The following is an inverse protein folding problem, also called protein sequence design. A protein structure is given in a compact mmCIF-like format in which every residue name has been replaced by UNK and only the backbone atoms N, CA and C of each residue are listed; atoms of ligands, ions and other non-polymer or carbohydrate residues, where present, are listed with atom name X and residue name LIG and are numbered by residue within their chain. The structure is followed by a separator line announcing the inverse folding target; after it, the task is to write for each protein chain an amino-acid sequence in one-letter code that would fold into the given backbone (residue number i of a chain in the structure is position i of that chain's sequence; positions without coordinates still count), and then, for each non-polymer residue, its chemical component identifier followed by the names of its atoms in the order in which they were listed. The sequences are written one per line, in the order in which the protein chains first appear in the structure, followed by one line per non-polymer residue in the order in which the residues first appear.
data_IF_542899585588
#
_entry.id   IF_542899585588
#
_cell.length_a   1.000
_cell.length_b   1.000
_cell.length_c   1.000
_cell.angle_alpha   90.00
_cell.angle_beta   90.00
_cell.angle_gamma   90.00
#
_symmetry.space_group_name_H-M   'P 1'
#
loop_
_entity.id
_entity.type
_entity.pdbx_description
1 polymer ?
#
# COMPACT_ATOMS: atom_id res chain seq x y z
N UNK A 1 36.26 -32.14 -0.41
CA UNK A 1 35.80 -31.90 0.65
C UNK A 1 35.31 -30.37 0.70
N UNK A 2 34.14 -30.04 0.48
CA UNK A 2 33.26 -28.76 -0.13
C UNK A 2 32.80 -28.17 1.28
N UNK A 3 33.48 -27.09 1.76
CA UNK A 3 33.24 -26.47 2.84
C UNK A 3 31.83 -25.53 2.45
N UNK A 4 30.80 -26.34 3.37
CA UNK A 4 29.08 -26.34 3.01
C UNK A 4 28.49 -25.60 4.00
N UNK A 5 28.94 -24.53 4.90
CA UNK A 5 28.57 -23.66 5.61
C UNK A 5 28.80 -22.60 5.31
N UNK A 6 28.18 -21.38 4.71
CA UNK A 6 28.19 -20.20 4.52
C UNK A 6 27.70 -20.10 5.57
N UNK A 7 27.83 -19.52 6.10
CA UNK A 7 27.83 -18.89 8.19
C UNK A 7 26.71 -17.78 7.15
N UNK A 8 25.41 -17.99 8.01
CA UNK A 8 24.39 -17.03 7.29
C UNK A 8 24.59 -15.59 7.87
N UNK A 9 23.98 -15.10 7.15
CA UNK A 9 24.39 -13.49 6.95
C UNK A 9 23.62 -12.86 8.65
N UNK A 10 24.05 -11.98 9.64
CA UNK A 10 23.07 -11.42 10.13
C UNK A 10 22.38 -10.38 9.55
N UNK A 11 20.76 -10.27 10.10
CA UNK A 11 20.35 -9.04 9.70
C UNK A 11 20.54 -7.93 9.55
N UNK A 12 20.27 -7.00 8.33
CA UNK A 12 20.94 -5.88 8.24
C UNK A 12 19.70 -4.89 9.25
N UNK A 13 21.09 -3.74 10.35
CA UNK A 13 20.58 -2.77 10.86
C UNK A 13 19.89 -1.59 10.09
N UNK A 14 18.81 -1.33 10.98
CA UNK A 14 17.81 0.07 10.36
C UNK A 14 17.26 0.16 9.03
N UNK A 15 16.68 -1.79 8.76
CA UNK A 15 16.25 -1.56 7.71
C UNK A 15 14.73 -0.82 7.58
N UNK A 16 14.25 -0.03 7.46
CA UNK A 16 12.90 0.32 7.18
C UNK A 16 11.56 -0.19 6.27
N UNK A 17 10.40 -0.37 7.11
CA UNK A 17 9.03 -0.47 6.38
C UNK A 17 9.04 -0.59 4.83
N UNK A 18 9.61 0.71 4.56
CA UNK A 18 9.88 1.55 2.85
C UNK A 18 10.90 0.35 2.15
N UNK A 19 11.92 0.37 3.03
CA UNK A 19 12.57 -0.28 2.09
C UNK A 19 12.86 -1.94 2.26
N UNK A 20 12.23 -2.13 3.10
CA UNK A 20 11.41 -3.77 2.82
C UNK A 20 10.37 -3.88 1.86
N UNK A 21 9.49 -3.07 2.00
CA UNK A 21 8.11 -3.15 0.98
C UNK A 21 9.01 -2.67 -0.33
N UNK A 22 9.86 -1.57 -0.22
CA UNK A 22 10.27 -1.45 -1.30
C UNK A 22 11.49 -2.51 -2.23
N UNK A 23 11.59 -3.87 -2.06
CA UNK A 23 12.57 -4.67 -2.25
C UNK A 23 12.13 -5.79 -3.06
N UNK A 24 10.14 -5.58 -3.19
CA UNK A 24 9.16 -6.37 -3.34
C UNK A 24 8.66 -5.58 -4.65
N UNK A 25 8.36 -6.46 -6.09
CA UNK A 25 7.37 -6.13 -7.15
C UNK A 25 5.98 -6.55 -7.19
N UNK A 26 4.76 -6.00 -7.45
CA UNK A 26 3.51 -6.50 -7.63
C UNK A 26 3.68 -6.88 -8.67
N UNK A 27 2.93 -8.15 -8.88
CA UNK A 27 2.35 -8.81 -10.20
C UNK A 27 1.24 -8.81 -10.32
N UNK A 28 0.54 -7.61 -9.75
CA UNK A 28 -0.92 -7.57 -9.47
C UNK A 28 -1.72 -8.54 -8.79
N UNK A 29 -3.11 -8.90 -9.56
CA UNK A 29 -4.47 -9.76 -8.74
C UNK A 29 -5.27 -8.64 -8.15
N UNK A 30 -5.05 -7.47 -7.65
CA UNK A 30 -5.74 -6.17 -7.30
C UNK A 30 -4.64 -4.83 -6.51
N UNK A 31 -5.14 -4.48 -5.93
CA UNK A 31 -4.40 -2.99 -5.30
C UNK A 31 -4.06 -3.48 -3.88
N UNK A 32 -4.11 -4.31 -3.05
CA UNK A 32 -3.79 -4.27 -2.18
C UNK A 32 -2.50 -4.69 -1.62
N UNK A 33 -1.92 -5.03 -2.22
CA UNK A 33 -0.23 -5.45 -1.87
C UNK A 33 0.64 -3.82 -2.39
N UNK A 34 -0.10 -3.63 -3.30
CA UNK A 34 0.55 -1.85 -3.60
C UNK A 34 0.14 -0.91 -2.76
N UNK A 35 -1.08 -1.00 -2.21
CA UNK A 35 -1.64 -0.24 -0.97
C UNK A 35 -0.40 -0.91 0.33
N UNK A 36 -0.50 -1.81 0.35
CA UNK A 36 0.22 -2.25 1.75
C UNK A 36 1.76 -1.79 1.55
N UNK A 37 2.54 -1.47 0.55
CA UNK A 37 3.56 -0.82 0.24
C UNK A 37 3.56 0.42 0.12
N UNK A 38 2.50 1.13 -0.19
CA UNK A 38 2.00 2.50 -0.11
C UNK A 38 1.88 3.02 1.37
N UNK A 39 1.43 2.29 2.44
CA UNK A 39 1.54 2.24 4.03
C UNK A 39 2.55 2.11 4.41
N UNK A 40 3.58 1.71 4.07
CA UNK A 40 4.92 1.07 4.63
C UNK A 40 5.50 2.92 4.21
N UNK A 41 5.37 3.73 3.45
CA UNK A 41 6.38 4.90 2.76
C UNK A 41 7.01 3.95 1.73
N UNK A 42 6.63 3.14 1.11
CA UNK A 42 7.14 2.79 -0.32
C UNK A 42 6.32 2.84 -1.01
N UNK A 43 6.65 3.86 -2.79
CA UNK A 43 5.58 3.67 -3.94
C UNK A 43 6.62 3.49 -4.96
N UNK A 44 6.89 2.51 -5.04
CA UNK A 44 7.72 1.86 -6.22
C UNK A 44 7.19 2.09 -7.63
N UNK A 45 7.68 2.48 -8.50
CA UNK A 45 7.39 2.52 -10.02
C UNK A 45 7.00 0.81 -11.10
N UNK A 46 6.34 0.44 -10.69
CA UNK A 46 5.75 -1.08 -11.11
C UNK A 46 4.57 -1.30 -11.96
N UNK A 47 4.69 -2.04 -13.25
CA UNK A 47 3.76 -2.09 -14.54
C UNK A 47 2.71 -2.51 -13.83
N UNK A 48 2.69 -3.40 -12.62
CA UNK A 48 1.60 -4.37 -12.06
C UNK A 48 0.74 -3.89 -10.82
N UNK A 49 1.16 -2.88 -10.35
CA UNK A 49 1.26 -2.39 -9.17
C UNK A 49 0.29 -1.56 -9.30
N UNK A 50 -0.70 -1.87 -8.59
CA UNK A 50 -2.47 -1.19 -8.30
C UNK A 50 -3.10 -1.59 -9.42
N UNK A 51 -2.80 -3.11 -10.31
CA UNK A 51 -3.16 -3.64 -11.43
C UNK A 51 -4.31 -4.69 -11.23
N UNK A 52 -5.35 -5.03 -11.64
CA UNK A 52 -5.80 -6.19 -12.15
C UNK A 52 -4.96 -7.04 -12.87
N UNK A 53 -4.36 -8.06 -12.94
CA UNK A 53 -3.93 -8.94 -13.54
C UNK A 53 -4.20 -10.73 -13.55
N UNK A 54 -5.19 -11.17 -14.33
CA UNK A 54 -5.85 -12.81 -14.66
C UNK A 54 -4.12 -12.84 -14.93
N UNK A 55 -4.02 -14.51 -14.08
CA UNK A 55 -3.17 -15.33 -14.39
C UNK A 55 -2.80 -15.66 -15.71
N UNK A 56 -3.75 -15.91 -16.13
CA UNK A 56 -3.56 -16.92 -17.95
C UNK A 56 -3.15 -15.50 -18.46
N UNK A 57 -3.09 -14.65 -18.41
CA UNK A 57 -3.13 -13.33 -19.30
C UNK A 57 -1.50 -12.64 -19.05
N UNK A 58 -1.47 -12.36 -17.76
CA UNK A 58 -0.12 -12.64 -16.96
C UNK A 58 1.02 -13.24 -17.69
N UNK A 59 0.76 -14.69 -17.76
CA UNK A 59 1.81 -15.81 -18.15
C UNK A 59 2.07 -15.47 -19.73
N UNK A 60 0.26 -15.74 -20.91
CA UNK A 60 1.06 -15.35 -22.03
C UNK A 60 1.84 -13.95 -22.52
N UNK A 61 1.21 -12.67 -21.49
CA UNK A 61 2.07 -11.28 -21.55
C UNK A 61 3.51 -11.50 -21.39
N UNK A 62 3.80 -12.68 -20.57
CA UNK A 62 5.32 -12.42 -19.99
C UNK A 62 5.95 -13.62 -21.09
N UNK A 63 5.12 -14.83 -21.41
CA UNK A 63 5.71 -15.19 -22.50
C UNK A 63 6.36 -14.88 -23.74
N UNK A 64 5.47 -13.51 -24.22
CA UNK A 64 5.65 -13.03 -25.56
C UNK A 64 6.62 -11.57 -25.15
N UNK A 65 7.28 -11.55 -24.09
CA UNK A 65 8.20 -10.59 -23.45
C UNK A 65 7.02 -9.24 -23.94
N UNK A 66 5.43 -9.21 -23.41
CA UNK A 66 4.65 -7.94 -23.31
C UNK A 66 4.02 -7.36 -25.07
N UNK A 67 4.90 -8.24 -26.20
CA UNK A 67 4.48 -7.83 -27.51
C UNK A 67 3.00 -6.98 -27.84
N UNK A 68 1.93 -7.61 -27.22
CA UNK A 68 0.91 -7.60 -27.44
C UNK A 68 0.38 -6.10 -26.53
N UNK A 69 0.91 -5.46 -25.20
CA UNK A 69 0.36 -5.07 -24.01
C UNK A 69 1.29 -3.07 -24.53
N UNK A 70 0.03 -2.81 -24.43
CA UNK A 70 0.50 -1.18 -24.05
C UNK A 70 0.54 -0.28 -25.78
N UNK A 71 0.37 -0.76 -26.78
CA UNK A 71 -0.01 -0.43 -28.03
C UNK A 71 -1.17 0.45 -28.28
N UNK A 72 -1.22 1.39 -28.97
CA UNK A 72 -2.15 2.67 -29.35
C UNK A 72 -3.41 1.99 -29.62
N UNK A 73 -3.62 0.64 -29.99
CA UNK A 73 -5.19 0.11 -30.45
C UNK A 73 -4.97 -0.90 -29.29
N UNK A 74 -4.61 -1.01 -28.40
CA UNK A 74 -5.00 -2.06 -27.00
C UNK A 74 -5.04 -1.06 -26.04
N UNK A 75 -4.25 0.00 -25.40
CA UNK A 75 -5.23 0.62 -24.10
C UNK A 75 -5.96 1.53 -24.67
N UNK A 76 -6.72 1.85 -23.36
CA UNK A 76 -8.32 2.67 -23.59
C UNK A 76 -8.30 2.80 -22.01
N UNK A 77 -8.83 4.46 -22.00
CA UNK A 77 -9.32 4.80 -21.00
C UNK A 77 -11.04 5.04 -20.54
N UNK A 78 -11.14 4.60 -19.72
CA UNK A 78 -12.81 4.40 -19.16
C UNK A 78 -13.32 5.39 -17.95
N UNK A 79 -14.20 5.78 -17.57
CA UNK A 79 -14.93 6.09 -16.69
C UNK A 79 -15.54 4.93 -15.99
N UNK A 80 -15.07 4.66 -14.95
CA UNK A 80 -15.39 3.39 -13.69
C UNK A 80 -16.07 4.02 -13.03
N UNK A 81 -16.54 3.46 -11.27
CA UNK A 81 -17.27 3.51 -10.92
C UNK A 81 -16.76 4.90 -9.67
N UNK A 82 -17.89 5.95 -9.17
CA UNK A 82 -17.64 6.82 -8.38
C UNK A 82 -16.88 8.49 -9.44
N UNK A 83 -17.03 7.56 -10.86
CA UNK A 83 -15.89 8.84 -11.38
C UNK A 83 -14.88 8.98 -12.03
N UNK A 84 -14.29 7.56 -11.24
CA UNK A 84 -12.63 7.59 -11.61
C UNK A 84 -12.40 7.06 -12.57
N UNK A 85 -11.25 7.55 -13.16
CA UNK A 85 -10.57 7.12 -14.86
C UNK A 85 -10.02 5.53 -14.59
N UNK A 86 -10.08 4.69 -15.36
CA UNK A 86 -9.00 3.81 -15.43
C UNK A 86 -8.59 3.52 -16.63
N UNK A 87 -7.74 2.72 -16.83
CA UNK A 87 -6.68 2.02 -18.47
C UNK A 87 -6.67 0.95 -17.99
N UNK A 88 -7.56 0.59 -19.26
CA UNK A 88 -7.96 -0.77 -19.56
C UNK A 88 -6.54 -1.40 -20.64
N UNK A 89 -6.18 -3.00 -20.89
CA UNK A 89 -5.80 -3.30 -21.69
C UNK A 89 -7.34 -4.10 -23.32
N UNK A 90 -7.12 -3.80 -24.10
CA UNK A 90 -7.86 -4.78 -25.34
C UNK A 90 -7.93 -6.02 -25.00
N UNK A 91 -6.22 -6.40 -25.68
CA UNK A 91 -5.49 -7.69 -25.38
C UNK A 91 -5.32 -8.50 -24.36
N UNK A 92 -5.35 -7.71 -23.03
CA UNK A 92 -5.16 -8.65 -21.51
C UNK A 92 -6.33 -8.47 -20.69
N UNK A 93 -7.20 -8.64 -20.10
CA UNK A 93 -7.54 -8.67 -18.78
C UNK A 93 -6.93 -7.62 -17.52
N UNK A 94 -6.28 -6.85 -18.16
CA UNK A 94 -4.93 -6.12 -17.30
C UNK A 94 -6.09 -4.16 -17.16
N UNK A 95 -5.87 -4.03 -16.03
CA UNK A 95 -6.91 -2.51 -15.72
C UNK A 95 -6.21 -2.10 -14.89
N UNK A 96 -5.95 -1.23 -14.45
CA UNK A 96 -5.53 0.00 -13.61
C UNK A 96 -6.21 1.62 -13.49
N UNK A 97 -6.19 1.90 -12.45
CA UNK A 97 -6.80 3.15 -11.55
C UNK A 97 -5.71 4.03 -12.17
N UNK A 98 -5.76 5.40 -13.42
CA UNK A 98 -5.29 6.41 -13.53
C UNK A 98 -4.94 7.60 -12.54
N UNK A 99 -5.84 7.76 -11.30
CA UNK A 99 -5.76 8.71 -10.39
C UNK A 99 -6.49 9.39 -10.41
N UNK A 100 -7.14 10.02 -11.61
CA UNK A 100 -7.99 11.23 -12.21
C UNK A 100 -9.33 10.61 -12.19
N UNK A 101 -10.05 11.62 -12.39
CA UNK A 101 -11.39 11.60 -12.26
C UNK A 101 -12.49 12.68 -13.17
N UNK A 102 -13.62 12.01 -13.30
CA UNK A 102 -14.47 12.81 -14.36
C UNK A 102 -15.92 13.20 -13.41
N UNK A 103 -15.75 14.53 -13.62
CA UNK A 103 -15.66 14.93 -14.98
C UNK A 103 -14.26 16.41 -15.25
N UNK A 104 -13.63 15.96 -14.31
CA UNK A 104 -12.77 17.17 -14.16
C UNK A 104 -11.47 16.96 -14.99
N UNK A 105 -11.04 15.24 -15.71
CA UNK A 105 -10.66 14.95 -16.44
C UNK A 105 -11.31 14.07 -17.47
N UNK A 106 -10.81 14.29 -18.61
CA UNK A 106 -11.77 13.79 -19.86
C UNK A 106 -10.31 11.93 -20.25
N UNK A 107 -11.31 11.23 -20.47
CA UNK A 107 -10.57 10.03 -21.14
C UNK A 107 -9.89 10.27 -21.95
N UNK A 108 -9.89 10.38 -23.09
CA UNK A 108 -8.84 11.09 -24.40
C UNK A 108 -7.87 12.22 -23.79
N UNK A 109 -7.69 13.06 -22.93
CA UNK A 109 -6.85 13.92 -22.50
C UNK A 109 -5.75 12.89 -21.56
N UNK A 110 -5.70 11.69 -21.36
CA UNK A 110 -4.64 11.01 -20.50
C UNK A 110 -4.15 10.21 -21.08
N UNK A 111 -5.12 9.46 -22.47
CA UNK A 111 -4.65 8.66 -23.50
C UNK A 111 -3.07 8.37 -23.74
N UNK A 112 -2.46 9.14 -24.57
CA UNK A 112 -1.27 9.47 -24.98
C UNK A 112 -0.41 9.07 -23.26
N UNK A 113 -0.38 9.94 -22.69
CA UNK A 113 -0.09 9.71 -21.42
C UNK A 113 0.19 8.17 -20.44
N UNK A 114 -1.09 7.38 -20.40
CA UNK A 114 -1.02 6.15 -20.06
C UNK A 114 -0.35 5.07 -21.64
N UNK A 115 -0.58 5.14 -22.51
CA UNK A 115 0.22 4.40 -23.51
C UNK A 115 1.63 4.87 -23.32
N UNK A 116 2.53 5.69 -22.72
CA UNK A 116 3.90 5.85 -22.49
C UNK A 116 4.51 5.45 -21.20
N UNK A 117 3.05 5.29 -20.44
CA UNK A 117 3.35 5.07 -18.83
C UNK A 117 3.88 3.70 -19.26
N UNK A 118 2.51 2.63 -20.02
CA UNK A 118 2.85 1.48 -20.21
C UNK A 118 4.37 0.99 -20.69
N UNK A 119 4.38 1.73 -21.21
CA UNK A 119 5.89 1.26 -22.43
C UNK A 119 6.82 1.13 -21.62
N UNK A 120 6.98 2.31 -20.95
CA UNK A 120 8.33 2.40 -19.87
C UNK A 120 8.00 1.54 -19.11
N UNK A 121 6.99 1.00 -18.37
CA UNK A 121 6.73 0.07 -17.37
C UNK A 121 7.22 -1.08 -17.56
N UNK A 122 7.08 -1.42 -19.30
CA UNK A 122 7.34 -2.59 -19.78
C UNK A 122 8.67 -2.51 -20.05
N UNK A 123 9.31 -1.81 -20.81
CA UNK A 123 10.39 -2.25 -20.96
C UNK A 123 11.62 -2.10 -19.21
N UNK A 124 10.88 -1.27 -17.99
CA UNK A 124 11.73 -1.66 -17.05
C UNK A 124 11.53 -2.62 -16.23
N UNK A 125 9.91 -3.38 -16.53
CA UNK A 125 9.62 -4.48 -15.64
C UNK A 125 10.58 -5.40 -16.23
N UNK A 126 10.88 -5.59 -17.63
CA UNK A 126 11.89 -6.09 -18.23
C UNK A 126 12.97 -6.33 -18.01
N UNK A 127 13.61 -5.17 -17.69
CA UNK A 127 15.33 -4.93 -16.94
C UNK A 127 15.66 -5.49 -15.69
N UNK A 128 14.34 -5.10 -14.85
CA UNK A 128 14.50 -5.76 -13.33
C UNK A 128 14.09 -7.23 -13.68
N UNK A 129 13.28 -8.17 -14.10
CA UNK A 129 13.17 -9.19 -14.38
C UNK A 129 14.78 -9.96 -14.94
N UNK A 130 15.33 -9.42 -16.05
CA UNK A 130 16.21 -9.68 -16.09
C UNK A 130 17.64 -9.16 -15.17
N UNK A 131 17.76 -8.56 -14.37
CA UNK A 131 18.43 -8.47 -13.31
C UNK A 131 18.06 -9.05 -12.09
N UNK A 132 16.61 -9.58 -11.89
CA UNK A 132 16.31 -10.80 -10.55
C UNK A 132 16.52 -9.77 -9.39
N UNK A 133 16.72 -8.61 -9.16
CA UNK A 133 17.04 -7.88 -7.58
C UNK A 133 15.70 -8.16 -7.02
N UNK A 134 14.74 -7.99 -7.15
CA UNK A 134 13.37 -7.54 -6.55
C UNK A 134 13.08 -9.16 -6.19
N UNK A 135 12.02 -9.53 -5.35
CA UNK A 135 11.03 -10.45 -5.35
C UNK A 135 9.58 -10.17 -5.56
N UNK A 136 8.95 -10.94 -6.33
CA UNK A 136 8.37 -10.80 -7.11
C UNK A 136 7.22 -10.84 -6.64
N UNK A 137 5.94 -10.45 -6.14
CA UNK A 137 4.78 -11.23 -5.58
C UNK A 137 3.73 -11.29 -6.07
N UNK A 138 2.96 -12.42 -6.07
CA UNK A 138 1.74 -12.86 -6.38
C UNK A 138 0.75 -12.85 -5.44
N UNK A 139 -0.52 -12.14 -5.32
CA UNK A 139 -1.17 -12.51 -4.54
C UNK A 139 -2.04 -13.12 -5.05
N UNK A 140 -2.32 -14.52 -4.42
CA UNK A 140 -3.18 -15.99 -5.33
C UNK A 140 -4.78 -15.71 -5.08
N UNK A 141 -5.64 -14.93 -5.42
CA UNK A 141 -6.94 -15.20 -5.81
C UNK A 141 -7.16 -16.70 -5.10
N UNK A 142 -8.74 -16.64 -4.64
CA UNK A 142 -9.19 -17.86 -4.12
C UNK A 142 -9.71 -18.72 -5.35
N UNK A 143 -8.84 -19.75 -5.50
CA UNK A 143 -9.43 -20.54 -6.60
C UNK A 143 -7.61 -20.46 -7.89
N UNK A 144 -6.86 -19.48 -7.96
CA UNK A 144 -5.58 -20.07 -8.25
C UNK A 144 -4.86 -21.07 -8.37
N UNK A 145 -4.29 -21.98 -9.61
CA UNK A 145 -3.86 -23.36 -9.50
C UNK A 145 -2.39 -23.25 -9.30
N UNK A 146 -2.00 -24.17 -8.75
CA UNK A 146 -0.23 -24.20 -8.49
C UNK A 146 -0.03 -24.43 -9.58
N UNK A 147 -0.70 -24.97 -10.48
CA UNK A 147 0.23 -25.22 -12.40
C UNK A 147 -0.02 -23.94 -13.01
N UNK A 148 -1.03 -22.68 -12.58
CA UNK A 148 -0.59 -21.38 -13.11
C UNK A 148 0.52 -21.19 -12.91
N UNK A 149 0.64 -20.82 -11.41
CA UNK A 149 1.73 -20.08 -10.88
C UNK A 149 2.84 -20.71 -11.14
N UNK A 150 3.27 -22.07 -11.30
CA UNK A 150 4.54 -22.81 -11.76
C UNK A 150 4.63 -22.28 -13.58
N UNK A 151 3.35 -22.50 -14.23
CA UNK A 151 4.06 -21.83 -15.41
C UNK A 151 4.15 -20.42 -15.54
N UNK A 152 3.69 -19.08 -14.97
CA UNK A 152 4.01 -18.01 -14.54
C UNK A 152 5.57 -17.93 -14.62
N UNK A 153 6.02 -18.65 -12.85
CA UNK A 153 7.14 -18.75 -12.92
C UNK A 153 8.52 -18.97 -13.78
N UNK A 154 7.89 -20.23 -14.15
CA UNK A 154 8.80 -20.88 -15.50
C UNK A 154 8.95 -19.85 -16.20
N UNK A 155 7.91 -19.14 -17.35
CA UNK A 155 7.86 -17.77 -17.42
C UNK A 155 8.72 -16.68 -17.47
N UNK A 156 8.66 -16.50 -16.04
CA UNK A 156 9.60 -15.26 -15.40
C UNK A 156 11.22 -15.51 -15.73
N UNK A 157 11.61 -16.72 -15.31
CA UNK A 157 12.46 -17.28 -15.29
C UNK A 157 13.12 -17.53 -16.50
N UNK A 158 12.46 -18.22 -17.47
CA UNK A 158 12.96 -17.79 -18.96
C UNK A 158 14.12 -16.12 -19.39
N UNK A 159 12.97 -14.75 -18.62
CA UNK A 159 13.94 -13.96 -18.27
C UNK A 159 15.35 -13.49 -18.11
N UNK A 160 15.22 -13.75 -16.74
CA UNK A 160 16.51 -13.84 -15.76
C UNK A 160 16.22 -14.60 -14.69
N UNK A 161 16.68 -13.88 -13.85
CA UNK A 161 17.67 -14.80 -12.17
C UNK A 161 16.20 -14.56 -11.26
N UNK A 162 14.75 -14.51 -11.40
CA UNK A 162 13.72 -14.44 -10.76
C UNK A 162 13.58 -14.87 -9.33
N UNK A 163 13.40 -14.58 -8.02
CA UNK A 163 12.67 -15.29 -7.07
C UNK A 163 11.08 -14.47 -7.31
N UNK A 164 10.21 -16.11 -6.85
CA UNK A 164 8.90 -15.41 -6.93
C UNK A 164 8.31 -15.79 -5.55
N UNK A 165 7.22 -14.64 -4.66
CA UNK A 165 6.70 -14.92 -3.79
C UNK A 165 4.77 -15.19 -3.83
N UNK A 166 4.19 -16.34 -4.16
CA UNK A 166 2.82 -16.79 -4.25
C UNK A 166 2.61 -16.68 -2.61
N UNK A 167 1.34 -15.29 -2.63
CA UNK A 167 0.86 -15.28 -1.39
C UNK A 167 -0.70 -15.76 -1.66
N UNK A 168 -1.02 -16.43 -0.54
CA UNK A 168 -2.50 -17.02 -0.58
C UNK A 168 -3.38 -16.51 0.79
N UNK A 169 -4.55 -16.60 0.62
CA UNK A 169 -5.24 -16.56 2.09
C UNK A 169 -5.55 -17.67 2.80
N UNK A 170 -4.92 -17.62 4.39
CA UNK A 170 -5.32 -19.39 4.83
C UNK A 170 -5.60 -18.76 6.42
N UNK A 171 -6.49 -18.85 6.81
CA UNK A 171 -7.51 -18.59 7.95
C UNK A 171 -6.23 -18.99 9.32
N UNK A 172 -6.05 -20.34 9.19
CA UNK A 172 -5.25 -20.98 10.54
C UNK A 172 -3.72 -21.32 10.15
N UNK A 173 -3.27 -20.21 9.17
CA UNK A 173 -1.27 -20.15 8.46
C UNK A 173 -1.39 -19.02 10.25
N UNK A 174 -0.07 -19.19 10.43
CA UNK A 174 0.60 -18.85 11.41
C UNK A 174 0.92 -17.24 10.69
N UNK A 175 0.76 -16.65 11.42
CA UNK A 175 1.71 -14.51 11.14
C UNK A 175 2.34 -14.93 10.42
N UNK A 176 2.74 -14.70 8.98
CA UNK A 176 3.78 -14.52 8.05
C UNK A 176 4.35 -15.57 7.60
N UNK A 177 4.02 -16.75 8.10
CA UNK A 177 4.69 -17.85 7.46
C UNK A 177 5.12 -17.94 5.97
N UNK A 178 6.58 -18.14 5.93
CA UNK A 178 6.85 -18.48 4.19
C UNK A 178 7.25 -19.41 4.13
N UNK A 179 7.61 -20.33 3.01
CA UNK A 179 8.09 -21.60 2.85
C UNK A 179 9.24 -21.61 1.55
N UNK A 180 9.92 -22.27 1.31
CA UNK A 180 10.45 -22.20 0.09
C UNK A 180 10.10 -23.19 -0.76
N UNK A 181 10.08 -23.86 -1.83
CA UNK A 181 9.01 -24.12 -2.34
C UNK A 181 9.75 -24.84 -3.54
N UNK A 182 11.60 -24.64 -3.87
CA UNK A 182 12.54 -25.00 -4.74
C UNK A 182 12.67 -24.12 -5.69
N UNK A 183 13.52 -23.45 -6.32
CA UNK A 183 14.11 -23.05 -7.48
C UNK A 183 14.04 -21.44 -7.74
N UNK A 184 13.58 -20.99 -6.48
CA UNK A 184 13.42 -19.50 -6.60
C UNK A 184 11.43 -19.16 -6.24
N UNK A 185 10.78 -20.12 -6.63
CA UNK A 185 9.40 -20.09 -5.74
C UNK A 185 9.19 -20.45 -4.17
N UNK A 186 8.48 -19.32 -3.42
CA UNK A 186 8.10 -19.02 -2.54
C UNK A 186 6.86 -18.80 -2.37
N UNK A 187 6.04 -19.60 -0.92
CA UNK A 187 4.77 -19.49 -0.31
C UNK A 187 4.84 -19.13 0.48
N UNK A 188 4.05 -17.83 1.31
CA UNK A 188 3.33 -16.81 1.84
C UNK A 188 1.99 -17.59 2.23
N UNK A 189 1.78 -16.84 3.61
CA UNK A 189 -0.01 -16.73 3.74
C UNK A 189 -0.05 -15.31 4.58
N UNK A 190 -1.17 -15.28 4.41
CA UNK A 190 -1.88 -14.04 4.76
C UNK A 190 -3.45 -14.63 5.77
N UNK A 191 -4.05 -14.14 6.89
CA UNK A 191 -4.99 -14.74 7.46
C UNK A 191 -6.33 -14.26 7.02
N UNK A 192 -6.27 -12.84 6.15
CA UNK A 192 -7.05 -12.72 5.39
C UNK A 192 -6.47 -11.52 4.31
N UNK A 193 -7.22 -11.62 3.26
CA UNK A 193 -7.05 -10.26 2.15
C UNK A 193 -7.83 -9.44 2.65
N UNK A 194 -7.59 -8.35 1.95
CA UNK A 194 -8.94 -7.20 2.23
C UNK A 194 -9.08 -7.54 0.87
N UNK A 195 -11.11 -7.14 1.30
CA UNK A 195 -11.94 -7.10 0.29
C UNK A 195 -11.79 -6.30 -0.83
N UNK A 196 -11.96 -6.42 -1.95
CA UNK A 196 -11.58 -6.66 -3.64
C UNK A 196 -12.58 -5.18 -3.97
N UNK A 197 -13.34 -4.51 -3.40
CA UNK A 197 -13.75 -3.62 -3.23
C UNK A 197 -13.55 -2.52 -2.33
N UNK A 198 -12.44 -2.81 -1.08
CA UNK A 198 -11.94 -2.29 -0.11
C UNK A 198 -10.68 -2.31 -0.11
N UNK A 199 -9.77 -2.43 -1.39
CA UNK A 199 -8.12 -2.99 -1.05
C UNK A 199 -7.52 -1.93 -0.19
N UNK A 200 -8.00 -0.33 0.39
CA UNK A 200 -7.53 0.32 1.40
C UNK A 200 -7.32 -0.81 2.75
N UNK A 201 -8.16 -1.72 2.94
CA UNK A 201 -8.29 -2.35 4.41
C UNK A 201 -6.77 -3.48 4.46
N UNK A 202 -5.96 -3.36 3.52
CA UNK A 202 -4.97 -3.81 3.49
C UNK A 202 -4.52 -4.20 5.15
N UNK A 203 -4.22 -5.42 4.97
CA UNK A 203 -3.55 -5.86 6.33
C UNK A 203 -1.88 -5.67 6.39
N UNK A 204 -1.66 -4.38 6.99
CA UNK A 204 0.05 -3.98 6.37
C UNK A 204 0.89 -5.37 7.45
N UNK A 205 0.50 -5.02 9.04
CA UNK A 205 1.59 -5.93 9.72
C UNK A 205 1.41 -7.41 9.15
N UNK A 206 0.28 -8.04 8.63
CA UNK A 206 0.73 -9.19 8.02
C UNK A 206 1.51 -9.19 6.79
N UNK A 207 1.54 -8.29 5.65
CA UNK A 207 2.12 -8.32 4.55
C UNK A 207 3.66 -7.77 4.73
N UNK A 208 4.10 -6.92 5.94
CA UNK A 208 5.50 -6.85 6.66
C UNK A 208 6.41 -8.41 7.30
N UNK A 209 5.12 -9.07 7.97
CA UNK A 209 5.48 -10.23 8.05
C UNK A 209 5.70 -10.97 7.44
N UNK A 210 5.36 -11.69 6.28
CA UNK A 210 5.53 -12.25 5.11
C UNK A 210 6.57 -11.71 3.96
N UNK A 211 6.91 -10.14 4.11
CA UNK A 211 7.95 -10.09 2.99
C UNK A 211 8.98 -10.13 4.03
N UNK A 212 9.23 -9.97 5.26
CA UNK A 212 10.21 -9.68 6.37
C UNK A 212 10.84 -11.27 6.65
N UNK A 213 10.06 -12.47 6.21
CA UNK A 213 10.01 -13.96 6.05
C UNK A 213 10.93 -14.12 4.90
N UNK A 214 10.27 -13.75 3.89
CA UNK A 214 10.37 -14.12 2.57
C UNK A 214 11.87 -13.01 1.97
N UNK A 215 12.51 -12.21 2.59
CA UNK A 215 13.55 -11.11 2.43
C UNK A 215 14.50 -12.36 3.02
N UNK A 216 14.02 -12.25 4.79
CA UNK A 216 15.49 -13.52 5.16
C UNK A 216 15.74 -14.90 4.41
N UNK A 217 14.53 -15.18 3.61
CA UNK A 217 14.98 -16.74 3.36
C UNK A 217 15.71 -16.14 1.95
N UNK A 218 15.19 -15.53 0.83
CA UNK A 218 16.27 -14.98 -0.50
C UNK A 218 17.51 -14.44 0.04
N UNK A 219 17.67 -13.54 1.27
CA UNK A 219 19.28 -13.03 1.63
C UNK A 219 19.91 -15.07 2.85
N UNK A 220 19.47 -15.54 2.47
CA UNK A 220 20.15 -16.71 3.58
C UNK A 220 20.14 -15.87 5.44
N UNK A 221 19.08 -15.31 5.25
CA UNK A 221 19.39 -15.02 7.27
C UNK A 221 18.27 -15.54 7.78
N UNK A 222 19.31 -15.55 9.32
CA UNK A 222 18.38 -16.40 10.60
C UNK A 222 17.10 -16.35 10.67
N UNK A 223 16.99 -14.63 10.77
CA UNK A 223 15.49 -14.07 11.11
C UNK A 223 15.24 -13.04 10.33
N UNK A 224 14.05 -12.33 9.92
CA UNK A 224 13.51 -11.34 9.55
C UNK A 224 14.39 -10.70 10.12
N UNK A 225 14.89 -9.11 9.13
CA UNK A 225 15.20 -7.66 9.56
C UNK A 225 14.15 -7.26 10.64
N UNK A 226 14.43 -6.65 12.35
CA UNK A 226 13.86 -5.76 12.77
C UNK A 226 13.61 -4.85 12.35
N UNK A 227 12.28 -4.19 11.74
CA UNK A 227 12.09 -3.18 11.36
C UNK A 227 13.04 -2.04 11.82
N UNK A 228 13.66 -0.64 11.36
CA UNK A 228 13.81 0.68 12.14
C UNK A 228 12.48 1.02 13.11
N UNK A 229 12.48 1.38 13.58
CA UNK A 229 11.38 2.14 13.99
C UNK A 229 10.95 4.01 13.18
N UNK A 230 9.55 3.80 13.62
CA UNK A 230 9.29 5.29 12.77
C UNK A 230 10.28 6.21 13.90
N UNK A 231 10.24 7.86 12.46
CA UNK A 231 11.24 9.09 13.30
C UNK A 231 10.86 9.48 14.27
N UNK A 232 11.39 10.40 15.38
CA UNK A 232 10.98 10.25 16.46
C UNK A 232 9.44 11.59 16.11
N UNK A 233 8.89 11.63 16.98
CA UNK A 233 7.80 12.80 16.49
C UNK A 233 7.80 14.18 16.72
N UNK A 234 7.33 14.48 15.80
CA UNK A 234 7.25 15.88 15.48
C UNK A 234 6.65 17.33 16.10
N UNK A 235 5.67 16.44 16.38
CA UNK A 235 4.65 16.42 17.42
C UNK A 235 3.96 15.42 18.58
N UNK A 236 3.73 16.05 19.46
CA UNK A 236 3.35 14.98 20.53
C UNK A 236 2.22 15.38 21.97
N UNK A 237 1.41 15.51 21.65
CA UNK A 237 0.50 15.85 22.87
C UNK A 237 -0.21 14.88 23.60
N UNK A 238 -0.21 14.17 25.02
CA UNK A 238 -0.03 13.06 26.01
C UNK A 238 -1.60 13.49 26.54
N UNK A 239 -2.01 14.78 26.56
CA UNK A 239 -2.93 15.18 27.24
C UNK A 239 -4.46 14.74 26.60
N UNK A 240 -5.08 13.99 27.37
CA UNK A 240 -6.93 14.05 26.96
C UNK A 240 -7.41 15.23 26.81
N UNK A 241 -7.63 15.83 25.48
CA UNK A 241 -8.81 16.82 24.96
C UNK A 241 -9.83 16.02 24.55
N UNK A 242 -10.72 16.83 24.72
CA UNK A 242 -12.53 17.14 24.23
C UNK A 242 -12.60 18.15 23.04
N UNK A 243 -11.77 18.04 21.77
CA UNK A 243 -12.51 18.76 20.86
C UNK A 243 -14.09 18.96 20.61
N UNK A 244 -15.17 19.73 19.99
CA UNK A 244 -16.10 20.44 19.60
C UNK A 244 -16.46 21.24 18.41
N UNK A 245 -16.98 20.74 17.67
CA UNK A 245 -17.63 21.95 16.22
C UNK A 245 -18.30 22.87 17.01
N UNK A 246 -17.70 23.84 16.86
CA UNK A 246 -18.16 25.70 17.31
C UNK A 246 -19.61 25.75 16.82
N UNK A 247 -19.72 25.19 15.35
CA UNK A 247 -20.86 25.52 14.05
C UNK A 247 -20.91 24.08 13.78
N UNK A 248 -22.23 24.19 12.90
CA UNK A 248 -22.82 22.98 12.57
C UNK A 248 -21.94 22.92 11.16
N UNK A 249 -21.58 21.16 10.89
CA UNK A 249 -21.03 21.18 9.81
C UNK A 249 -21.40 20.19 8.98
N UNK A 250 -22.28 19.97 7.94
CA UNK A 250 -23.00 19.01 7.56
C UNK A 250 -22.12 17.90 6.27
N UNK A 251 -20.96 18.71 6.13
CA UNK A 251 -20.20 18.07 4.93
C UNK A 251 -18.72 18.17 5.83
N UNK A 252 -17.94 17.03 5.44
CA UNK A 252 -16.46 17.20 6.22
C UNK A 252 -15.83 18.01 5.54
N UNK A 253 -14.94 18.47 6.54
CA UNK A 253 -14.03 19.22 5.99
C UNK A 253 -14.24 20.43 7.54
N UNK A 254 -15.04 20.37 8.41
CA UNK A 254 -14.41 21.30 9.50
C UNK A 254 -13.43 20.98 10.36
N UNK A 255 -12.80 21.95 10.69
CA UNK A 255 -11.73 21.27 12.16
C UNK A 255 -12.29 21.91 13.54
N UNK A 256 -12.32 20.88 14.16
CA UNK A 256 -12.88 21.07 15.21
C UNK A 256 -11.30 21.31 16.58
N UNK A 257 -10.40 20.51 15.52
CA UNK A 257 -8.96 21.51 16.35
C UNK A 257 -7.76 20.97 15.37
N UNK A 258 -7.01 22.06 15.35
CA UNK A 258 -6.05 22.15 14.62
C UNK A 258 -4.51 22.69 15.04
N UNK A 259 -3.37 21.73 14.69
CA UNK A 259 -2.00 22.51 15.26
C UNK A 259 -0.96 22.43 14.02
N UNK A 260 0.01 23.33 13.85
CA UNK A 260 1.09 23.68 13.35
C UNK A 260 2.14 22.88 13.35
N UNK A 261 2.68 22.14 12.19
CA UNK A 261 3.64 21.12 12.40
C UNK A 261 4.83 21.40 11.55
N UNK A 262 5.80 22.02 12.43
CA UNK A 262 7.09 22.63 11.28
C UNK A 262 8.35 21.06 11.28
N UNK A 263 9.03 21.10 10.78
CA UNK A 263 10.57 20.04 10.44
C UNK A 263 10.13 19.07 9.31
N UNK A 264 9.10 18.64 9.07
CA UNK A 264 8.17 17.70 8.12
C UNK A 264 9.33 17.92 6.95
N UNK A 265 10.21 16.30 6.78
CA UNK A 265 10.75 16.23 5.42
C UNK A 265 10.56 15.74 4.13
N UNK A 266 10.99 16.60 3.08
CA UNK A 266 10.05 16.86 1.79
C UNK A 266 10.30 15.35 0.95
N UNK A 267 9.12 14.58 0.93
CA UNK A 267 9.23 13.40 0.22
C UNK A 267 9.27 12.25 0.73
N UNK A 268 8.91 12.54 2.12
CA UNK A 268 8.65 11.60 3.35
C UNK A 268 7.40 11.71 3.45
N UNK A 269 6.55 10.37 3.94
CA UNK A 269 5.55 9.77 4.41
C UNK A 269 5.71 10.31 6.26
N UNK A 270 4.47 11.18 6.11
CA UNK A 270 4.07 11.99 7.76
C UNK A 270 3.26 11.05 8.07
N UNK A 271 2.67 10.68 9.04
CA UNK A 271 1.42 10.41 9.96
C UNK A 271 0.94 11.24 10.74
N UNK A 272 0.30 11.46 10.30
CA UNK A 272 -0.68 12.15 12.31
C UNK A 272 -1.86 10.92 12.73
N UNK A 273 -1.71 10.58 14.05
CA UNK A 273 -2.48 9.82 14.60
C UNK A 273 -2.85 10.20 16.08
N UNK A 274 -4.34 9.32 16.25
CA UNK A 274 -4.22 9.40 17.47
C UNK A 274 -5.29 8.41 17.62
N UNK A 275 -5.54 8.24 19.73
CA UNK A 275 -6.79 7.52 19.74
C UNK A 275 -7.98 8.45 20.00
N UNK A 276 -9.18 7.89 19.76
CA UNK A 276 -10.58 8.95 19.99
C UNK A 276 -11.74 7.92 20.42
N UNK A 277 -12.33 8.56 21.25
CA UNK A 277 -13.51 7.71 22.07
C UNK A 277 -15.11 8.59 21.41
N UNK A 278 -15.91 8.06 20.63
CA UNK A 278 -17.19 8.98 20.21
C UNK A 278 -17.78 8.62 21.95
N UNK A 279 -18.40 9.56 21.57
CA UNK A 279 -19.70 9.42 23.00
C UNK A 279 -20.81 8.06 22.63
N UNK A 280 -21.17 7.73 23.67
CA UNK A 280 -22.36 6.64 22.66
C UNK A 280 -23.41 8.11 22.07
N UNK A 281 -23.88 8.88 22.43
CA UNK A 281 -24.51 10.08 21.62
C UNK A 281 -24.10 10.67 20.61
N UNK A 282 -23.50 10.31 19.75
CA UNK A 282 -22.66 10.75 18.97
C UNK A 282 -23.55 11.35 17.78
N UNK A 283 -23.50 12.23 17.46
CA UNK A 283 -24.57 13.05 16.27
C UNK A 283 -23.69 13.20 14.78
N UNK A 284 -22.29 12.85 15.29
CA UNK A 284 -21.52 13.33 14.10
C UNK A 284 -21.84 12.01 13.14
N UNK A 285 -21.53 12.70 11.67
CA UNK A 285 -21.50 11.41 10.70
C UNK A 285 -19.73 11.30 10.31
N UNK A 286 -18.98 11.88 11.05
CA UNK A 286 -17.86 11.33 10.80
C UNK A 286 -17.00 12.12 11.43
N UNK A 287 -15.85 11.38 11.62
CA UNK A 287 -14.58 11.85 12.74
C UNK A 287 -13.10 11.66 11.94
N UNK A 288 -12.29 11.95 11.64
CA UNK A 288 -11.09 11.63 10.99
C UNK A 288 -9.75 13.07 11.37
N UNK A 289 -8.84 12.12 11.55
CA UNK A 289 -7.18 13.41 11.17
C UNK A 289 -7.08 12.95 10.26
N UNK A 290 -6.53 14.82 9.55
CA UNK A 290 -5.64 15.03 7.95
C UNK A 290 -5.00 16.33 8.28
N UNK A 291 -4.02 15.94 7.19
CA UNK A 291 -3.12 16.94 6.78
C UNK A 291 -3.74 17.99 6.00
N UNK A 292 -3.97 19.06 6.34
CA UNK A 292 -5.56 20.18 5.85
C UNK A 292 -5.04 20.36 4.40
N UNK A 293 -3.62 20.84 4.18
CA UNK A 293 -3.40 21.53 2.75
C UNK A 293 -2.68 20.40 1.92
N UNK A 294 -2.58 18.92 2.77
CA UNK A 294 -2.20 17.91 2.09
C UNK A 294 -3.24 17.04 1.09
N UNK A 295 -2.81 16.59 -0.22
CA UNK A 295 -3.48 15.19 -0.54
C UNK A 295 -3.34 13.81 0.03
N UNK A 296 -4.35 13.35 0.51
CA UNK A 296 -4.47 11.93 1.77
C UNK A 296 -3.90 11.07 1.27
N UNK A 297 -2.71 10.07 1.63
CA UNK A 297 -2.11 9.48 1.05
C UNK A 297 -2.59 7.82 1.71
N UNK A 298 -2.98 8.20 3.16
CA UNK A 298 -3.44 6.74 3.66
C UNK A 298 -4.56 7.41 4.43
N UNK A 299 -5.49 6.87 5.03
CA UNK A 299 -6.48 7.32 6.47
C UNK A 299 -6.84 6.45 7.31
N UNK A 300 -7.05 6.38 8.26
CA UNK A 300 -7.92 5.19 8.44
C UNK A 300 -9.05 6.56 9.66
N UNK A 301 -10.34 6.73 9.56
CA UNK A 301 -11.46 7.46 10.22
C UNK A 301 -12.07 6.17 11.19
N UNK A 302 -12.87 7.11 12.08
CA UNK A 302 -13.38 7.10 13.34
C UNK A 302 -14.68 5.78 12.57
N UNK A 303 -14.74 4.58 13.09
CA UNK A 303 -15.60 3.75 13.31
C UNK A 303 -16.92 3.79 14.07
N UNK A 304 -17.97 4.53 13.31
CA UNK A 304 -18.88 5.15 14.02
C UNK A 304 -19.60 4.09 14.28
N UNK A 305 -19.68 3.17 14.67
CA UNK A 305 -20.41 1.76 15.16
C UNK A 305 -19.81 1.67 16.19
N UNK A 306 -18.47 1.77 16.47
CA UNK A 306 -17.73 1.92 17.88
C UNK A 306 -17.95 2.96 18.98
N UNK A 307 -18.58 3.01 19.24
CA UNK A 307 -19.19 4.38 20.12
C UNK A 307 -19.08 3.67 21.43
N UNK A 308 -18.20 4.69 22.26
CA UNK A 308 -17.95 4.60 23.84
C UNK A 308 -16.36 3.70 24.25
N UNK A 309 -15.63 3.58 22.51
CA UNK A 309 -14.31 2.64 23.33
C UNK A 309 -13.66 3.66 22.10
N UNK A 310 -12.65 3.40 22.92
CA UNK A 310 -11.24 3.93 21.98
C UNK A 310 -10.88 3.01 21.16
N UNK A 311 -10.40 4.05 20.04
CA UNK A 311 -10.12 3.82 18.99
C UNK A 311 -9.26 4.41 18.14
N UNK A 312 -7.48 4.23 17.28
CA UNK A 312 -7.07 4.58 17.21
C UNK A 312 -7.39 5.31 15.54
N UNK A 313 -7.22 6.83 15.16
CA UNK A 313 -7.32 6.94 13.72
C UNK A 313 -6.28 7.42 13.19
N UNK A 314 -6.01 7.81 11.88
CA UNK A 314 -4.68 8.80 11.51
C UNK A 314 -4.91 8.73 9.91
N UNK A 315 -4.24 10.11 9.78
CA UNK A 315 -4.18 10.45 8.56
C UNK A 315 -2.40 10.52 8.04
N UNK A 316 -2.47 9.87 6.72
CA UNK A 316 -0.89 9.83 6.17
C UNK A 316 -0.68 10.80 5.10
N UNK A 317 0.16 11.76 5.18
CA UNK A 317 0.68 12.03 3.68
C UNK A 317 2.29 12.41 3.05
N UNK A 318 2.06 12.15 1.99
CA UNK A 318 3.76 12.26 1.45
C UNK A 318 3.77 13.80 1.73
N UNK A 319 5.27 14.47 1.91
CA UNK A 319 5.06 15.89 1.67
C UNK A 319 6.06 16.26 0.49
N UNK A 320 5.15 17.69 0.04
CA UNK A 320 6.08 17.66 -1.38
C UNK A 320 7.17 18.04 -1.51
N UNK A 321 7.73 18.45 -2.77
CA UNK A 321 9.70 18.62 -2.94
C UNK A 321 9.81 19.45 -1.91
N UNK A 322 9.05 20.50 -1.58
CA UNK A 322 9.83 21.63 -0.75
C UNK A 322 9.12 22.28 0.69
N UNK A 323 8.13 21.47 0.86
CA UNK A 323 6.92 21.40 2.16
C UNK A 323 7.65 20.78 2.96
N UNK A 324 8.01 22.15 4.39
CA UNK A 324 8.22 21.40 5.48
C UNK A 324 7.50 21.79 6.47
N UNK A 325 6.28 22.15 6.07
CA UNK A 325 5.61 22.56 7.62
C UNK A 325 4.01 21.98 6.72
N UNK A 326 3.07 22.08 7.94
CA UNK A 326 1.83 21.85 7.92
C UNK A 326 1.01 21.89 8.50
N UNK A 327 0.07 22.30 8.76
CA UNK A 327 -1.29 21.85 9.43
C UNK A 327 -1.96 20.88 9.25
N UNK A 328 -1.91 19.96 10.58
CA UNK A 328 -2.64 18.77 10.91
C UNK A 328 -3.95 19.06 11.81
N UNK A 329 -4.68 18.07 11.87
CA UNK A 329 -6.41 18.97 12.35
C UNK A 329 -7.39 17.60 12.51
N UNK A 330 -8.06 17.80 13.44
CA UNK A 330 -9.32 16.61 13.67
C UNK A 330 -10.32 17.46 13.02
N UNK A 331 -11.02 16.93 11.89
CA UNK A 331 -11.75 17.06 11.00
C UNK A 331 -13.31 16.22 11.57
N UNK A 332 -13.90 17.05 12.17
CA UNK A 332 -15.77 16.46 12.21
C UNK A 332 -16.83 17.28 11.19
N UNK A 333 -17.83 16.09 11.15
CA UNK A 333 -19.14 16.59 10.35
C UNK A 333 -19.96 16.28 11.27
N UNK A 334 -21.21 17.16 11.51
CA UNK A 334 -22.56 17.00 12.42
C UNK A 334 -22.42 18.41 13.24
N UNK A 335 -23.76 18.08 14.13
CA UNK A 335 -24.75 19.37 14.39
C UNK A 335 -23.21 20.14 15.32
N UNK A 336 -23.55 21.49 15.96
CA UNK A 336 -22.58 22.10 16.74
C UNK A 336 -23.04 21.49 17.84
N UNK A 337 -21.76 21.53 18.60
CA UNK A 337 -21.26 20.74 19.81
C UNK A 337 -20.97 19.70 19.89
N UNK A 338 -20.85 18.73 18.16
CA UNK A 338 -20.38 17.49 18.29
C UNK A 338 -18.71 17.44 18.57
N UNK A 339 -18.70 16.67 19.70
CA UNK A 339 -17.45 16.26 20.51
C UNK A 339 -16.84 14.83 20.38
N UNK A 340 -15.67 14.62 20.48
CA UNK A 340 -14.94 13.39 20.66
C UNK A 340 -14.17 13.05 21.67
N UNK A 341 -14.02 12.39 22.67
CA UNK A 341 -12.72 12.39 23.08
C UNK A 341 -11.35 12.03 22.69
N UNK A 342 -9.63 12.80 23.05
CA UNK A 342 -8.95 12.42 21.80
C UNK A 342 -7.72 12.29 23.10
N UNK A 343 -6.68 11.42 22.42
CA UNK A 343 -5.56 11.63 23.02
C UNK A 343 -4.16 10.68 22.22
N UNK A 344 -2.97 11.03 22.83
CA UNK A 344 -2.00 10.35 21.96
C UNK A 344 -1.93 10.75 20.93
N UNK A 345 -2.31 12.16 20.45
CA UNK A 345 -2.07 13.04 19.61
C UNK A 345 -0.62 12.79 19.10
N UNK A 346 -0.65 12.08 18.06
CA UNK A 346 1.18 12.40 17.35
C UNK A 346 1.51 12.89 16.01
N UNK A 347 2.60 13.60 15.73
CA UNK A 347 2.80 13.28 13.99
C UNK A 347 4.24 13.16 14.04
N UNK A 348 4.80 11.71 13.48
CA UNK A 348 5.93 10.83 13.05
C UNK A 348 6.07 10.89 11.62
N UNK A 349 7.17 10.81 11.50
CA UNK A 349 7.87 10.29 10.26
C UNK A 349 7.65 8.69 9.74
N UNK A 350 7.46 8.21 8.87
CA UNK A 350 7.28 6.57 8.85
C UNK A 350 6.35 5.78 8.27
N UNK A 351 6.44 4.93 8.86
CA UNK A 351 4.94 3.48 8.47
C UNK A 351 3.64 4.24 9.44
N UNK A 352 2.58 3.13 8.75
CA UNK A 352 1.34 3.60 9.65
C UNK A 352 1.42 3.10 10.97
N UNK A 353 0.94 4.03 11.87
CA UNK A 353 0.03 3.29 12.87
C UNK A 353 0.15 1.71 13.72
N UNK A 354 0.60 1.35 14.67
CA UNK A 354 0.57 -0.45 14.93
C UNK A 354 1.57 -1.36 14.24
N UNK A 355 2.46 -0.73 13.41
CA UNK A 355 3.72 -1.25 12.89
C UNK A 355 5.41 -0.49 13.58
N UNK A 356 5.34 -1.29 14.53
CA UNK A 356 6.92 -0.84 15.30
C UNK A 356 6.69 -1.59 16.55
#
# INVERSE_FOLDING_TARGET
MIALFRQAAPAPVGLSAAALLGAFESLGDNCEFGIAQRYAGADPLGLFRLSSAPIADLVHAVETRFAHYGGADDIEVRVGAGGYLFCHSRRYGFAYHTGDTAPRVKPADILAREIRRVDYLKERLLADLAAGDKILVRKGPPGESEGAVRRLFGALRAIGPVTLLRVCAAAEAPPGRVVWRGEGLMQGALPHFAPYAAATDADLPGWLAVCGRAYALRHSLVEPPALAPDGPPLFEAADTTRPALAVAAPEPGALAASYPVEGLRPNRLHVVAAEIRLPEDFSGTRAALAFVDAAPHARREADLTRRGSWQTIYGATRMRKRQSEATVGLMLAGPAGTAVEMRGWRVTEGCLPGVG
#
